data_IF_976220512915
#
_entry.id   IF_976220512915
#
_cell.length_a   1.000
_cell.length_b   1.000
_cell.length_c   1.000
_cell.angle_alpha   90.00
_cell.angle_beta   90.00
_cell.angle_gamma   90.00
#
_symmetry.space_group_name_H-M   'P 1'
#
loop_
_entity.id
_entity.type
_entity.pdbx_description
1 polymer ?
#
# COMPACT_ATOMS: atom_id res chain seq x y z
N UNK A 1 13.00 16.15 -22.68
CA UNK A 1 13.37 14.93 -21.96
C UNK A 1 11.71 14.54 -20.93
N UNK A 2 10.95 13.77 -21.19
CA UNK A 2 10.39 13.30 -20.47
C UNK A 2 10.64 13.63 -19.14
N UNK A 3 9.71 14.52 -18.00
CA UNK A 3 10.39 14.11 -16.63
C UNK A 3 10.00 12.55 -16.05
N UNK A 4 11.44 11.94 -15.32
CA UNK A 4 10.88 10.62 -14.79
C UNK A 4 10.27 10.32 -13.88
N UNK A 5 8.99 9.88 -13.78
CA UNK A 5 8.00 9.93 -12.54
C UNK A 5 8.63 9.40 -11.39
N UNK A 6 8.93 10.02 -10.32
CA UNK A 6 9.51 9.22 -9.05
C UNK A 6 8.27 9.21 -7.62
N UNK A 7 8.62 7.71 -7.55
CA UNK A 7 7.92 7.16 -6.56
C UNK A 7 8.16 6.96 -5.36
N UNK A 8 7.79 7.48 -4.35
CA UNK A 8 8.03 7.10 -2.99
C UNK A 8 7.70 5.28 -2.55
N UNK A 9 8.24 4.81 -1.96
CA UNK A 9 8.15 3.81 -1.73
C UNK A 9 8.28 2.80 -0.30
N UNK A 10 6.83 2.96 0.40
CA UNK A 10 7.23 2.27 2.23
C UNK A 10 6.93 0.57 1.71
N UNK A 11 7.51 0.62 2.76
CA UNK A 11 7.46 -1.41 2.38
C UNK A 11 8.12 -2.27 1.30
N UNK A 12 9.27 -1.50 0.29
CA UNK A 12 9.66 -1.94 -0.42
C UNK A 12 10.97 -3.23 -0.16
N UNK A 13 11.37 -3.44 1.14
CA UNK A 13 11.86 -4.42 1.53
C UNK A 13 11.46 -5.53 1.61
N UNK A 14 9.90 -5.44 1.99
CA UNK A 14 8.86 -6.45 2.42
C UNK A 14 8.72 -7.37 1.44
N UNK A 15 8.31 -8.38 1.99
CA UNK A 15 7.85 -9.59 1.35
C UNK A 15 7.12 -9.26 -0.08
N UNK A 16 5.63 -8.36 -0.34
CA UNK A 16 4.85 -7.66 -1.33
C UNK A 16 5.56 -6.83 -2.29
N UNK A 17 6.67 -6.05 -0.98
CA UNK A 17 7.17 -4.58 -1.55
C UNK A 17 8.32 -4.72 -2.92
N UNK A 18 8.95 -6.16 -2.66
CA UNK A 18 9.94 -6.69 -3.64
C UNK A 18 9.60 -6.84 -4.86
N UNK A 19 8.26 -7.62 -4.87
CA UNK A 19 7.36 -7.30 -6.73
C UNK A 19 7.06 -5.62 -7.28
N UNK A 20 6.68 -5.45 -6.16
CA UNK A 20 6.09 -3.90 -6.51
C UNK A 20 7.82 -3.27 -7.09
N UNK A 21 8.65 -3.61 -6.53
CA UNK A 21 9.73 -2.72 -6.74
C UNK A 21 10.37 -3.05 -7.91
N UNK A 22 10.34 -4.01 -7.95
CA UNK A 22 10.61 -4.89 -9.59
C UNK A 22 9.60 -4.31 -10.65
N UNK A 23 8.31 -4.24 -10.39
CA UNK A 23 6.95 -3.90 -11.40
C UNK A 23 7.40 -2.39 -11.76
N UNK A 24 7.25 -1.62 -11.00
CA UNK A 24 8.17 0.23 -11.26
C UNK A 24 8.84 0.09 -11.91
N UNK A 25 10.35 -0.43 -11.82
CA UNK A 25 11.78 -0.66 -11.88
C UNK A 25 11.69 -0.94 -13.37
N UNK A 26 10.94 -2.20 -14.07
CA UNK A 26 9.88 -2.65 -15.70
C UNK A 26 9.53 -1.74 -16.50
N UNK A 27 8.54 -0.69 -15.41
CA UNK A 27 7.68 -0.03 -16.42
C UNK A 27 8.52 1.60 -16.20
N UNK A 28 9.92 1.72 -15.85
CA UNK A 28 10.72 2.81 -16.07
C UNK A 28 10.43 3.73 -15.28
N UNK A 29 9.85 3.37 -14.00
CA UNK A 29 10.02 4.86 -13.10
C UNK A 29 11.01 4.90 -12.05
N UNK A 30 11.57 6.15 -11.29
CA UNK A 30 12.41 6.46 -10.64
C UNK A 30 11.82 5.93 -9.31
N UNK A 31 12.68 5.26 -8.17
CA UNK A 31 12.09 5.40 -6.85
C UNK A 31 13.10 5.75 -5.73
N UNK A 32 12.47 6.13 -4.80
CA UNK A 32 12.99 6.43 -3.60
C UNK A 32 12.53 5.59 -2.31
N UNK A 33 13.20 4.21 -1.38
CA UNK A 33 12.74 3.55 -0.54
C UNK A 33 12.88 4.28 0.75
N UNK A 34 12.40 3.79 1.45
CA UNK A 34 12.65 3.49 2.89
C UNK A 34 12.71 2.36 3.29
N UNK A 35 14.05 2.28 4.25
CA UNK A 35 13.99 0.78 4.45
C UNK A 35 14.70 0.76 5.82
N UNK A 36 14.26 0.02 6.79
CA UNK A 36 14.59 0.00 8.44
C UNK A 36 15.93 -0.43 7.88
N UNK A 37 16.17 -1.70 7.19
CA UNK A 37 17.69 -2.17 7.34
C UNK A 37 18.23 -2.38 5.58
N UNK A 38 18.24 -0.78 5.21
CA UNK A 38 18.82 -1.14 4.12
C UNK A 38 20.27 -1.97 3.46
N UNK A 39 20.78 -2.14 4.58
CA UNK A 39 21.65 -3.09 4.35
C UNK A 39 20.87 -4.90 3.40
N UNK A 40 19.88 -5.11 4.05
CA UNK A 40 19.16 -6.26 3.89
C UNK A 40 18.73 -6.34 2.27
N UNK A 41 18.79 -5.31 1.63
CA UNK A 41 18.28 -4.99 0.12
C UNK A 41 18.99 -5.25 -1.09
N UNK A 42 18.96 -6.45 -1.86
CA UNK A 42 19.73 -6.84 -2.94
C UNK A 42 19.82 -6.21 -3.92
N UNK A 43 18.66 -5.42 -4.37
CA UNK A 43 18.23 -4.82 -5.34
C UNK A 43 19.16 -3.44 -5.54
N UNK A 44 20.46 -3.14 -6.38
CA UNK A 44 21.07 -2.08 -7.11
C UNK A 44 20.51 -1.82 -8.22
N UNK A 45 20.37 -0.51 -8.63
CA UNK A 45 19.77 -0.20 -10.01
C UNK A 45 19.78 1.59 -9.75
N UNK A 46 19.63 1.93 -11.06
CA UNK A 46 20.60 3.61 -10.61
C UNK A 46 19.46 4.20 -10.85
N UNK A 47 17.68 3.48 -11.08
CA UNK A 47 16.80 4.36 -10.59
C UNK A 47 16.21 4.65 -9.23
N UNK A 48 17.08 3.92 -8.34
CA UNK A 48 16.45 3.62 -7.25
C UNK A 48 17.43 4.50 -6.21
N UNK A 49 16.80 5.00 -5.39
CA UNK A 49 17.89 5.98 -4.14
C UNK A 49 17.10 5.06 -2.85
N UNK A 50 17.88 5.25 -2.57
CA UNK A 50 17.50 4.05 -0.99
C UNK A 50 17.78 5.21 0.38
N UNK A 51 17.05 5.40 1.26
CA UNK A 51 17.18 6.02 2.35
C UNK A 51 16.80 4.91 3.70
N UNK A 52 17.59 4.82 4.72
CA UNK A 52 17.22 4.35 6.07
C UNK A 52 16.82 5.49 6.69
N UNK A 53 15.28 4.67 7.26
CA UNK A 53 14.39 5.23 8.32
C UNK A 53 13.17 4.49 8.42
N UNK A 54 12.47 4.79 9.34
CA UNK A 54 11.23 4.22 9.90
C UNK A 54 9.76 5.08 9.25
N UNK A 55 8.82 4.48 8.96
CA UNK A 55 7.73 4.92 8.42
C UNK A 55 6.52 5.73 9.65
N UNK A 56 6.85 5.18 10.73
CA UNK A 56 6.64 6.42 11.38
C UNK A 56 7.47 7.62 12.95
N UNK A 57 8.66 7.76 11.88
CA UNK A 57 9.12 9.01 12.09
C UNK A 57 8.86 10.10 10.99
N UNK A 58 8.52 11.25 11.11
CA UNK A 58 7.62 11.89 10.86
C UNK A 58 9.19 12.60 9.49
N UNK A 59 10.12 13.23 10.19
CA UNK A 59 11.45 13.58 9.46
C UNK A 59 11.63 12.49 8.41
N UNK A 60 11.85 11.45 8.43
CA UNK A 60 12.00 10.51 7.44
C UNK A 60 11.22 10.12 6.69
N UNK A 61 9.74 10.46 6.45
CA UNK A 61 8.86 10.37 5.81
C UNK A 61 8.85 11.93 4.62
N UNK A 62 9.10 13.08 5.84
CA UNK A 62 9.55 13.99 4.80
C UNK A 62 10.48 14.11 3.89
N UNK A 63 11.52 13.76 4.43
CA UNK A 63 13.14 13.44 3.48
C UNK A 63 12.50 12.48 2.37
N UNK A 64 11.98 11.32 2.43
CA UNK A 64 10.99 10.50 1.76
C UNK A 64 10.31 11.11 0.37
N UNK A 65 9.64 11.76 0.97
CA UNK A 65 8.31 12.27 -0.44
C UNK A 65 8.87 13.60 -0.72
N UNK A 66 10.22 14.44 -0.70
CA UNK A 66 10.64 15.04 -1.14
C UNK A 66 11.38 15.02 -2.73
N UNK A 67 10.74 15.73 -3.49
CA UNK A 67 10.95 15.64 -4.73
C UNK A 67 9.80 14.25 -5.42
N UNK A 68 9.49 13.54 -4.59
CA UNK A 68 8.33 12.73 -5.49
C UNK A 68 7.02 12.99 -6.08
N UNK A 69 6.14 11.88 -6.72
CA UNK A 69 4.93 12.87 -7.38
C UNK A 69 4.21 11.84 -6.93
N UNK A 70 4.14 10.46 -6.26
CA UNK A 70 3.20 9.84 -5.98
C UNK A 70 3.46 8.99 -4.76
N UNK A 71 3.37 8.36 -3.86
CA UNK A 71 3.76 7.41 -2.66
C UNK A 71 2.95 6.33 -2.80
N UNK A 72 3.39 5.40 -2.63
CA UNK A 72 3.06 3.79 -2.70
C UNK A 72 3.08 3.25 -1.31
N UNK A 73 2.65 2.67 -0.38
CA UNK A 73 2.97 2.09 0.75
C UNK A 73 2.11 0.28 0.51
N UNK A 74 3.00 -0.51 1.02
CA UNK A 74 2.78 -2.04 1.36
C UNK A 74 3.41 -2.60 2.90
N UNK A 75 3.47 -1.07 3.70
CA UNK A 75 3.95 -1.80 5.04
C UNK A 75 2.44 -2.26 5.60
N UNK A 76 3.25 -3.51 6.28
CA UNK A 76 2.37 -4.37 7.68
C UNK A 76 3.16 -4.37 8.44
N UNK A 77 1.88 -4.58 9.55
CA UNK A 77 2.26 -5.13 10.68
C UNK A 77 2.95 -5.70 11.05
N UNK A 78 3.82 -6.05 11.74
CA UNK A 78 4.84 -6.59 12.80
C UNK A 78 4.68 -7.52 14.00
N UNK A 79 4.74 -8.71 14.86
CA UNK A 79 4.65 -8.90 15.44
C UNK A 79 5.52 -8.00 16.53
N UNK A 80 5.32 -7.95 17.63
CA UNK A 80 5.84 -6.85 19.05
C UNK A 80 6.34 -5.58 18.61
N UNK A 81 5.64 -5.66 17.29
CA UNK A 81 6.13 -3.96 17.18
C UNK A 81 5.34 -3.10 17.63
N UNK A 82 5.37 -1.62 17.60
CA UNK A 82 4.62 -0.59 17.40
C UNK A 82 3.58 -0.49 16.56
N UNK A 83 2.26 0.26 16.66
CA UNK A 83 1.65 0.27 15.35
C UNK A 83 1.98 1.47 14.66
N UNK A 84 1.78 0.77 13.01
CA UNK A 84 2.20 1.52 11.87
C UNK A 84 1.47 2.05 11.03
N UNK A 85 0.37 1.36 10.82
CA UNK A 85 -0.79 1.85 9.71
C UNK A 85 -1.05 2.61 9.91
N UNK A 86 -2.10 3.27 10.64
CA UNK A 86 -2.32 4.77 11.02
C UNK A 86 -1.49 6.02 11.49
N UNK A 87 -0.36 5.82 12.05
CA UNK A 87 1.27 6.86 12.35
C UNK A 87 1.64 6.80 11.19
N UNK A 88 1.92 5.97 10.29
CA UNK A 88 2.54 6.00 8.72
C UNK A 88 1.92 6.98 7.68
N UNK A 89 0.36 6.58 7.96
CA UNK A 89 -0.42 7.19 7.11
C UNK A 89 -0.64 8.85 7.19
N UNK A 90 -0.69 9.02 8.72
CA UNK A 90 -0.43 10.42 9.35
C UNK A 90 0.42 11.14 8.58
N UNK A 91 1.57 10.69 9.03
CA UNK A 91 2.95 11.29 8.59
C UNK A 91 3.20 11.56 6.70
N UNK A 92 2.23 10.66 6.01
CA UNK A 92 2.67 10.78 4.50
C UNK A 92 1.85 11.40 4.51
N UNK A 93 0.52 11.17 4.98
CA UNK A 93 -0.62 12.49 4.28
C UNK A 93 -0.12 14.30 4.60
N UNK A 94 0.48 14.18 5.78
CA UNK A 94 1.06 15.56 6.21
C UNK A 94 2.08 15.83 5.44
N UNK A 95 2.96 15.43 4.90
CA UNK A 95 4.36 15.39 3.78
C UNK A 95 3.38 15.74 3.02
N UNK A 96 2.63 15.07 1.80
CA UNK A 96 1.69 14.84 1.08
C UNK A 96 1.26 16.27 0.88
N UNK A 97 0.61 16.91 1.97
CA UNK A 97 0.40 18.21 1.75
C UNK A 97 1.36 18.84 1.82
N UNK A 98 2.44 19.12 2.37
CA UNK A 98 3.67 20.06 2.44
C UNK A 98 4.49 20.20 0.59
N UNK A 99 4.43 18.88 0.37
CA UNK A 99 5.07 18.68 -1.25
C UNK A 99 4.17 18.71 -2.66
N UNK A 100 2.73 18.81 -2.14
CA UNK A 100 1.89 19.05 -2.89
C UNK A 100 1.75 17.35 -3.74
N UNK A 101 1.74 16.34 -3.22
CA UNK A 101 1.84 15.16 -3.87
C UNK A 101 0.31 14.79 -3.50
N UNK A 102 -0.32 14.24 -4.43
CA UNK A 102 -1.86 14.20 -4.50
C UNK A 102 -1.92 12.32 -4.39
N UNK A 103 -1.48 11.63 -5.33
CA UNK A 103 -1.62 10.36 -5.67
C UNK A 103 -0.85 9.48 -4.36
N UNK A 104 -1.85 8.54 -3.84
CA UNK A 104 -1.39 7.59 -2.64
C UNK A 104 -2.05 6.61 -2.77
N UNK A 105 -1.50 5.37 -2.87
CA UNK A 105 -1.62 3.74 -2.94
C UNK A 105 -1.13 3.02 -1.78
N UNK A 106 -2.22 2.80 -1.41
CA UNK A 106 -1.52 1.82 0.35
C UNK A 106 -2.51 0.36 -0.26
N UNK A 107 -1.82 -0.81 0.38
CA UNK A 107 -2.33 -2.26 0.44
C UNK A 107 -2.93 -2.24 1.87
N UNK A 108 -4.38 -2.82 2.07
CA UNK A 108 -4.83 -3.53 3.31
C UNK A 108 -4.90 -4.48 3.28
N UNK A 109 -5.71 -5.23 4.28
CA UNK A 109 -6.28 -6.77 4.53
C UNK A 109 -7.83 -6.42 4.36
N UNK A 110 -8.56 -7.22 3.36
CA UNK A 110 -9.89 -7.35 3.86
C UNK A 110 -10.75 -6.59 5.11
N UNK A 111 -10.05 -6.75 6.13
CA UNK A 111 -10.74 -6.90 7.16
C UNK A 111 -11.22 -5.02 7.71
N UNK A 112 -10.89 -4.18 6.77
CA UNK A 112 -11.16 -3.01 6.93
C UNK A 112 -12.40 -2.45 6.36
N UNK A 113 -13.35 -2.31 7.01
CA UNK A 113 -14.45 -1.41 7.40
C UNK A 113 -14.93 -0.14 6.11
N UNK A 114 -15.87 -0.21 5.52
CA UNK A 114 -16.30 1.27 4.71
C UNK A 114 -17.50 1.59 4.60
N UNK A 115 -18.45 2.62 4.48
CA UNK A 115 -20.06 2.59 4.44
C UNK A 115 -20.08 2.45 3.44
N UNK A 116 -19.76 1.93 2.56
CA UNK A 116 -19.71 1.17 1.04
C UNK A 116 -20.01 -0.12 1.03
N UNK A 117 -19.30 -1.03 2.07
CA UNK A 117 -18.93 -2.45 2.17
C UNK A 117 -21.01 -3.00 2.26
N UNK A 118 -20.31 -4.22 1.13
CA UNK A 118 -21.64 -5.35 1.47
C UNK A 118 -21.28 -6.78 1.35
N UNK A 119 -20.24 -6.73 2.61
CA UNK A 119 -19.19 -7.91 2.95
C UNK A 119 -20.09 -9.01 2.41
N UNK A 120 -19.53 -10.35 2.19
CA UNK A 120 -20.69 -11.02 2.19
C UNK A 120 -20.23 -12.13 3.42
N UNK A 121 -20.70 -13.34 3.65
CA UNK A 121 -20.28 -14.49 4.46
C UNK A 121 -18.64 -14.55 4.97
N UNK A 122 -18.04 -14.54 4.06
CA UNK A 122 -16.61 -15.60 4.51
C UNK A 122 -15.82 -14.00 4.86
N UNK A 123 -16.01 -12.65 3.70
CA UNK A 123 -15.65 -11.66 4.24
C UNK A 123 -15.98 -10.94 5.63
N UNK A 124 -17.17 -11.18 6.05
CA UNK A 124 -17.58 -11.07 7.16
C UNK A 124 -16.94 -11.72 8.70
N UNK A 125 -16.68 -13.24 8.46
CA UNK A 125 -16.26 -13.64 9.15
C UNK A 125 -14.78 -13.70 9.46
N UNK A 126 -13.64 -12.98 8.40
CA UNK A 126 -12.84 -13.07 8.31
C UNK A 126 -12.43 -11.70 9.23
N UNK A 127 -13.16 -10.57 9.35
CA UNK A 127 -13.36 -9.30 9.41
C UNK A 127 -13.54 -9.17 11.13
N UNK A 128 -14.58 -10.35 11.49
CA UNK A 128 -14.62 -10.80 12.93
C UNK A 128 -13.15 -10.94 13.58
N UNK A 129 -13.03 -12.39 13.14
CA UNK A 129 -11.79 -12.64 13.18
C UNK A 129 -10.79 -12.16 13.38
N UNK A 130 -10.07 -10.91 12.72
CA UNK A 130 -9.21 -9.93 13.08
C UNK A 130 -10.17 -8.88 14.41
N UNK A 131 -11.11 -8.98 14.53
CA UNK A 131 -11.71 -7.87 15.44
C UNK A 131 -10.97 -8.51 16.63
N UNK A 132 -11.57 -9.81 16.38
CA UNK A 132 -11.31 -10.82 18.02
C UNK A 132 -10.03 -10.79 18.69
N UNK A 133 -9.19 -11.18 17.00
CA UNK A 133 -8.04 -11.99 17.65
C UNK A 133 -7.02 -11.13 17.88
N UNK A 134 -7.24 -10.02 17.05
CA UNK A 134 -6.11 -8.84 16.81
C UNK A 134 -6.74 -6.93 16.90
N UNK A 135 -7.12 -7.17 18.36
CA UNK A 135 -8.34 -5.73 18.16
C UNK A 135 -7.21 -4.62 17.87
N UNK A 136 -6.14 -4.44 18.43
CA UNK A 136 -5.32 -3.03 18.63
C UNK A 136 -4.96 -3.07 16.78
N UNK A 137 -4.72 -3.92 16.10
CA UNK A 137 -4.13 -4.08 14.90
C UNK A 137 -5.74 -3.48 14.15
N UNK A 138 -6.26 -4.12 14.26
CA UNK A 138 -7.75 -4.14 13.68
C UNK A 138 -8.04 -2.63 13.57
N UNK A 139 -7.95 -1.88 14.72
CA UNK A 139 -8.83 -0.57 14.93
C UNK A 139 -7.70 0.75 14.74
N UNK A 140 -6.42 0.02 14.66
CA UNK A 140 -5.04 0.70 13.71
C UNK A 140 -5.37 0.83 12.56
N UNK A 141 -5.45 -0.16 11.85
CA UNK A 141 -5.69 -0.11 10.46
C UNK A 141 -7.15 0.68 10.25
N UNK A 142 -8.22 0.71 10.71
CA UNK A 142 -9.61 0.97 10.74
C UNK A 142 -8.90 2.61 10.93
N UNK A 143 -8.53 3.20 11.68
CA UNK A 143 -8.08 4.68 12.02
C UNK A 143 -7.31 5.38 10.57
N UNK A 144 -6.20 4.36 10.06
CA UNK A 144 -5.61 4.40 8.71
C UNK A 144 -7.14 4.63 7.65
N UNK A 145 -7.95 4.37 7.65
CA UNK A 145 -9.05 4.34 6.54
C UNK A 145 -9.83 5.85 6.80
N UNK A 146 -9.78 6.25 8.18
CA UNK A 146 -10.22 7.34 8.72
C UNK A 146 -10.06 9.04 7.85
N UNK A 147 -8.48 8.12 8.42
CA UNK A 147 -7.37 9.63 8.07
C UNK A 147 -7.42 9.97 6.67
N UNK A 148 -7.70 8.66 5.57
CA UNK A 148 -7.82 8.48 4.64
C UNK A 148 -9.06 9.27 3.87
N UNK A 149 -9.98 9.06 4.64
CA UNK A 149 -11.73 9.40 3.94
C UNK A 149 -11.62 11.09 4.62
N UNK A 150 -10.97 11.47 5.43
CA UNK A 150 -10.70 12.70 5.53
C UNK A 150 -9.89 13.70 4.59
N UNK A 151 -9.15 13.03 4.23
CA UNK A 151 -7.96 14.10 3.19
C UNK A 151 -8.21 13.96 1.98
N UNK A 152 -7.83 15.25 1.77
CA UNK A 152 -8.25 15.88 0.17
C UNK A 152 -7.00 15.43 -0.90
N UNK A 153 -6.35 14.31 -0.56
CA UNK A 153 -5.27 13.42 -1.15
C UNK A 153 -6.22 12.59 -2.69
N UNK A 154 -5.59 12.20 -3.38
CA UNK A 154 -6.49 10.82 -4.47
C UNK A 154 -5.77 9.97 -3.82
N UNK A 155 -6.37 9.10 -2.90
CA UNK A 155 -5.94 7.99 -2.54
C UNK A 155 -6.57 6.99 -3.10
N UNK A 156 -5.95 5.44 -2.63
CA UNK A 156 -6.28 4.17 -3.54
C UNK A 156 -6.54 3.19 -2.20
N UNK A 157 -6.87 2.59 -1.51
CA UNK A 157 -6.78 1.98 -0.42
C UNK A 157 -7.08 -0.36 -0.82
N UNK A 158 -6.30 -0.27 -0.97
CA UNK A 158 -6.60 -1.58 -2.10
C UNK A 158 -6.17 -3.20 -0.80
N UNK A 159 -7.73 -3.25 -0.78
CA UNK A 159 -7.78 -4.41 0.23
C UNK A 159 -7.98 -6.06 -0.44
N UNK A 160 -7.23 -6.61 0.27
CA UNK A 160 -6.37 -8.00 -0.38
C UNK A 160 -6.95 -9.07 0.70
N UNK A 161 -6.42 -10.08 0.15
CA UNK A 161 -7.05 -11.43 1.24
C UNK A 161 -6.08 -12.41 1.68
N UNK A 162 -5.77 -13.65 1.55
CA UNK A 162 -4.51 -14.28 1.67
C UNK A 162 -3.63 -14.12 0.23
N UNK A 163 -2.32 -13.70 0.57
CA UNK A 163 -1.21 -13.25 -0.23
C UNK A 163 -0.42 -14.31 -0.26
N UNK A 164 0.03 -15.04 -2.00
CA UNK A 164 0.59 -15.91 -2.29
C UNK A 164 1.44 -14.71 -2.33
N UNK A 165 2.98 -15.39 -1.87
CA UNK A 165 4.43 -14.41 -2.31
C UNK A 165 4.91 -15.04 -3.69
N UNK A 166 4.20 -14.94 -4.77
CA UNK A 166 4.50 -15.30 -5.94
C UNK A 166 4.66 -14.20 -7.03
N UNK A 167 4.87 -14.28 -8.43
CA UNK A 167 5.45 -13.66 -9.41
C UNK A 167 3.73 -14.14 -10.31
N UNK A 168 3.08 -15.15 -10.38
CA UNK A 168 2.13 -15.90 -10.72
C UNK A 168 1.17 -14.32 -11.64
N UNK A 169 1.02 -14.37 -13.23
CA UNK A 169 -0.23 -13.42 -13.48
C UNK A 169 -0.97 -14.23 -13.22
N UNK A 170 -2.19 -14.10 -13.13
CA UNK A 170 -3.16 -14.42 -13.28
C UNK A 170 -4.50 -13.10 -13.19
N UNK A 171 -5.68 -13.39 -13.44
CA UNK A 171 -6.98 -12.06 -13.72
C UNK A 171 -7.13 -11.80 -12.55
N UNK A 172 -7.12 -10.46 -12.34
CA UNK A 172 -6.90 -10.00 -11.24
C UNK A 172 -9.02 -9.63 -10.98
N UNK A 173 -9.81 -10.20 -10.42
CA UNK A 173 -11.05 -9.58 -9.63
C UNK A 173 -10.78 -8.64 -8.68
N UNK A 174 -12.03 -7.48 -9.33
CA UNK A 174 -11.42 -6.14 -8.63
C UNK A 174 -13.32 -5.84 -8.19
N UNK A 175 -13.93 -5.59 -6.89
CA UNK A 175 -14.76 -5.31 -6.45
C UNK A 175 -14.77 -4.26 -5.25
N UNK A 176 -15.46 -3.86 -5.07
CA UNK A 176 -16.27 -2.05 -4.19
C UNK A 176 -16.96 -2.78 -3.35
N UNK A 177 -17.60 -3.57 -3.00
CA UNK A 177 -18.24 -3.80 -1.90
C UNK A 177 -17.89 -4.99 -1.19
N UNK A 178 -17.25 -5.80 -1.84
CA UNK A 178 -16.83 -7.33 -1.11
C UNK A 178 -15.77 -7.94 -1.60
N UNK A 179 -15.25 -8.09 -1.39
CA UNK A 179 -13.84 -9.47 -1.55
C UNK A 179 -14.28 -10.85 -2.56
N UNK A 180 -13.78 -10.37 -4.35
CA UNK A 180 -14.09 -11.32 -5.07
C UNK A 180 -13.54 -12.82 -5.01
N UNK A 181 -12.49 -12.94 -4.26
CA UNK A 181 -11.54 -14.19 -3.78
C UNK A 181 -10.78 -14.70 -2.74
N UNK A 182 -10.57 -15.72 -2.67
CA UNK A 182 -10.03 -16.30 -1.54
C UNK A 182 -8.29 -15.46 -1.12
N UNK A 183 -7.96 -15.71 -2.45
CA UNK A 183 -6.44 -15.26 -2.74
C UNK A 183 -5.54 -14.17 -3.60
N UNK A 184 -4.30 -14.02 -3.42
CA UNK A 184 -4.41 -13.18 -4.41
C UNK A 184 -2.47 -13.43 -4.43
N UNK A 185 -2.00 -13.44 -5.77
CA UNK A 185 -0.27 -13.17 -6.06
C UNK A 185 0.10 -11.63 -5.48
N UNK A 186 1.12 -11.96 -4.96
CA UNK A 186 2.61 -10.81 -4.85
C UNK A 186 2.79 -9.72 -6.16
N UNK A 187 2.67 -10.53 -7.54
CA UNK A 187 2.64 -9.84 -8.71
C UNK A 187 1.61 -9.15 -9.10
N UNK A 188 0.54 -10.02 -8.78
CA UNK A 188 -1.15 -9.18 -9.13
C UNK A 188 -0.75 -7.97 -8.13
N UNK A 189 -0.75 -7.94 -6.92
CA UNK A 189 -0.95 -6.61 -6.04
C UNK A 189 0.22 -5.87 -6.69
N UNK A 190 0.72 -6.30 -7.33
CA UNK A 190 2.69 -5.27 -8.38
C UNK A 190 1.55 -4.60 -9.31
N UNK A 191 1.43 -5.40 -9.68
CA UNK A 191 0.56 -5.00 -11.40
C UNK A 191 -0.59 -4.14 -11.09
N UNK A 192 -1.46 -4.11 -10.08
CA UNK A 192 -2.70 -3.30 -9.92
C UNK A 192 -2.41 -1.95 -9.33
N UNK A 193 -1.70 -2.31 -8.38
CA UNK A 193 -0.53 -1.19 -7.77
C UNK A 193 -0.16 -0.29 -8.99
N UNK A 194 0.70 -0.68 -9.79
CA UNK A 194 1.23 0.17 -10.89
C UNK A 194 0.41 0.46 -11.90
N UNK A 195 -0.60 0.09 -12.40
CA UNK A 195 -1.62 0.34 -13.03
C UNK A 195 -2.18 1.44 -12.58
N UNK A 196 -2.66 1.76 -11.44
CA UNK A 196 -3.64 2.42 -10.53
C UNK A 196 -2.79 3.56 -10.32
N UNK A 197 -1.19 3.89 -10.82
CA UNK A 197 -0.74 4.94 -10.59
C UNK A 197 -0.76 6.32 -11.40
N UNK A 198 -1.14 6.00 -12.48
CA UNK A 198 -1.49 6.51 -14.41
C UNK A 198 -3.48 6.69 -14.15
N UNK A 199 -3.96 5.96 -13.67
CA UNK A 199 -5.31 6.08 -13.56
C UNK A 199 -6.03 6.20 -12.31
N UNK A 200 -7.48 7.52 -12.57
CA UNK A 200 -8.53 7.81 -11.17
C UNK A 200 -9.62 6.78 -10.73
N UNK A 201 -9.46 5.56 -11.86
CA UNK A 201 -10.95 4.72 -11.64
C UNK A 201 -11.40 4.17 -9.95
N UNK A 202 -10.17 4.55 -9.30
CA UNK A 202 -10.37 3.85 -7.57
C UNK A 202 -9.91 4.99 -6.66
N UNK A 203 -9.81 6.48 -7.25
CA UNK A 203 -9.75 7.40 -6.30
C UNK A 203 -10.29 7.75 -5.86
N UNK A 204 -9.90 8.08 -4.10
CA UNK A 204 -11.05 7.83 -3.13
C UNK A 204 -11.64 6.76 -2.68
N UNK A 205 -11.73 5.63 -3.30
CA UNK A 205 -12.18 4.10 -3.04
C UNK A 205 -11.05 3.54 -2.29
N UNK A 206 -11.65 2.11 -2.03
CA UNK A 206 -10.98 1.27 -1.45
C UNK A 206 -11.50 -0.35 -2.26
N UNK A 207 -11.01 -0.63 -3.34
CA UNK A 207 -11.47 -1.66 -4.06
C UNK A 207 -10.77 -2.82 -3.32
N UNK A 208 -11.54 -3.74 -3.07
CA UNK A 208 -10.91 -5.34 -2.99
C UNK A 208 -10.36 -5.75 -4.12
N UNK A 209 -9.22 -6.34 -3.91
CA UNK A 209 -8.96 -7.41 -5.46
C UNK A 209 -8.56 -8.94 -4.80
N UNK A 210 -8.89 -9.97 -5.77
CA UNK A 210 -8.27 -11.02 -6.06
C UNK A 210 -7.75 -11.68 -7.22
N UNK A 211 -7.00 -12.94 -6.73
CA UNK A 211 -6.86 -13.86 -8.40
C UNK A 211 -8.56 -14.19 -8.41
N UNK A 212 -8.49 -14.70 -9.69
CA UNK A 212 -10.15 -15.47 -10.01
C UNK A 212 -9.17 -17.04 -10.07
N UNK A 213 -10.31 -17.95 -9.24
CA UNK A 213 -10.17 -19.29 -9.13
C UNK A 213 -10.69 -20.07 -10.31
#
# INVERSE_FOLDING_TARGET
>A
MKQQIKIAVLGGGGRTGKYLVTRLLNQGYSLKLLLRHPETFFLKHPSVEIMKGDAIDPEAIRTLLEGCQAVISTVGQRKDEPLVSSLATENILKAMAEYGIQRYLLVAGINIDTPFDKKGLETSMATEWMRTNFPVIHSDRQKTYSFLSESDVDWTLVRVPFIEFTDTAEEILVSTVDCPGKRISAGCIAEFLTEQLMVDTYSKKSPFIANKE
#
